data_IF_053234358450
#
_entry.id   IF_053234358450
#
_cell.length_a   1.000
_cell.length_b   1.000
_cell.length_c   1.000
_cell.angle_alpha   90.00
_cell.angle_beta   90.00
_cell.angle_gamma   90.00
#
_symmetry.space_group_name_H-M   'P 1'
#
loop_
_entity.id
_entity.type
_entity.pdbx_description
1 polymer ?
#
# COMPACT_ATOMS: atom_id res chain seq x y z
N UNK A 1 -14.81 31.35 3.53
CA UNK A 1 -14.16 31.52 4.45
C UNK A 1 -13.96 30.16 4.93
N UNK A 2 -12.36 30.08 4.99
CA UNK A 2 -11.67 29.06 5.72
C UNK A 2 -12.65 28.49 6.95
N UNK A 3 -13.26 27.48 7.28
CA UNK A 3 -14.28 26.95 8.48
C UNK A 3 -12.79 26.28 9.80
N UNK A 4 -12.89 26.80 10.94
CA UNK A 4 -12.04 26.78 11.60
C UNK A 4 -12.59 26.13 13.23
N UNK A 5 -11.88 25.76 13.81
CA UNK A 5 -11.78 25.09 15.17
C UNK A 5 -11.21 25.68 16.28
N UNK A 6 -12.22 26.36 17.02
CA UNK A 6 -11.62 26.81 17.88
C UNK A 6 -11.12 26.32 19.35
N UNK A 7 -9.97 26.36 19.97
CA UNK A 7 -10.09 25.37 21.21
C UNK A 7 -9.32 26.91 21.99
N UNK A 8 -10.21 26.82 23.31
CA UNK A 8 -10.38 27.49 24.59
C UNK A 8 -8.92 26.47 25.68
N UNK A 9 -8.23 27.63 25.94
CA UNK A 9 -6.96 26.43 26.91
C UNK A 9 -6.11 27.57 28.12
N UNK A 10 -6.29 27.80 28.96
CA UNK A 10 -5.84 28.46 29.77
C UNK A 10 -6.01 29.97 29.52
N UNK A 11 -7.33 30.16 29.55
CA UNK A 11 -7.74 31.26 29.32
C UNK A 11 -7.97 32.03 28.13
N UNK A 12 -6.83 31.49 27.23
CA UNK A 12 -6.54 31.76 25.53
C UNK A 12 -6.92 31.23 24.57
N UNK A 13 -7.77 31.90 23.67
CA UNK A 13 -8.34 30.98 22.39
C UNK A 13 -7.39 31.19 21.26
N UNK A 14 -7.16 29.67 20.56
CA UNK A 14 -6.39 29.33 19.40
C UNK A 14 -7.65 28.52 18.68
N UNK A 15 -7.05 28.99 17.41
CA UNK A 15 -7.87 28.51 16.17
C UNK A 15 -7.02 27.74 15.18
N UNK A 16 -7.76 26.26 14.78
CA UNK A 16 -7.05 25.91 13.64
C UNK A 16 -7.81 25.26 12.80
N UNK A 17 -7.09 25.37 11.37
CA UNK A 17 -7.74 25.53 10.34
C UNK A 17 -8.64 23.63 10.11
N UNK A 18 -9.67 24.11 9.62
CA UNK A 18 -10.26 22.62 9.22
C UNK A 18 -10.13 22.07 7.72
N UNK A 19 -10.22 20.95 7.34
CA UNK A 19 -9.50 20.32 6.00
C UNK A 19 -10.91 19.73 5.89
N UNK A 20 -11.37 19.77 4.35
CA UNK A 20 -12.43 18.76 4.29
C UNK A 20 -12.45 18.26 3.41
N UNK A 21 -12.69 16.55 3.01
CA UNK A 21 -12.17 15.49 2.47
C UNK A 21 -13.22 15.69 0.90
N UNK A 22 -12.90 14.92 0.00
CA UNK A 22 -13.83 14.98 -1.26
C UNK A 22 -15.03 14.14 -0.43
N UNK A 23 -14.98 13.28 -0.16
CA UNK A 23 -16.39 12.57 0.66
C UNK A 23 -16.83 12.92 1.65
N UNK A 24 -16.64 14.54 1.89
CA UNK A 24 -17.41 15.87 3.02
C UNK A 24 -16.36 15.10 4.34
N UNK A 25 -15.35 14.35 4.89
CA UNK A 25 -15.26 13.97 5.99
C UNK A 25 -14.33 15.23 6.81
N UNK A 26 -14.41 15.71 7.65
CA UNK A 26 -13.66 17.07 8.47
C UNK A 26 -13.03 16.57 9.47
N UNK A 27 -11.89 16.89 9.16
CA UNK A 27 -10.53 17.21 9.91
C UNK A 27 -10.06 18.50 10.34
N UNK A 28 -9.80 18.54 11.62
CA UNK A 28 -9.09 19.97 12.06
C UNK A 28 -7.31 20.08 12.02
N UNK A 29 -6.92 20.78 11.39
CA UNK A 29 -5.31 20.48 11.72
C UNK A 29 -4.80 20.62 12.87
N UNK A 30 -4.02 19.67 13.61
CA UNK A 30 -3.55 20.29 14.84
C UNK A 30 -1.47 20.00 14.67
N UNK A 31 -1.33 20.19 14.00
CA UNK A 31 0.72 20.44 13.43
C UNK A 31 1.25 21.65 14.47
N UNK A 32 0.28 23.06 14.71
CA UNK A 32 0.86 23.79 14.97
C UNK A 32 0.28 23.61 16.72
N UNK A 33 -0.69 22.69 16.99
CA UNK A 33 -1.03 22.67 18.46
C UNK A 33 -0.10 22.38 19.53
N UNK A 34 1.08 22.04 19.61
CA UNK A 34 2.32 21.89 20.67
C UNK A 34 2.60 23.17 20.65
N UNK A 35 3.01 24.25 19.63
CA UNK A 35 3.46 25.22 19.62
C UNK A 35 2.84 26.41 19.87
N UNK A 36 1.73 26.33 19.69
CA UNK A 36 0.43 27.69 20.40
C UNK A 36 0.43 27.55 21.69
N UNK A 37 0.42 26.20 22.16
CA UNK A 37 -0.75 25.91 23.76
C UNK A 37 0.60 24.84 24.55
N UNK A 38 1.36 24.19 24.09
CA UNK A 38 2.15 23.34 25.03
C UNK A 38 1.26 21.94 24.75
N UNK A 39 0.11 21.74 24.05
CA UNK A 39 -0.37 20.58 24.70
C UNK A 39 -0.23 20.07 23.66
N UNK A 40 -0.45 18.42 23.65
CA UNK A 40 -0.63 17.12 22.33
C UNK A 40 -1.89 16.53 22.64
N UNK A 41 -2.30 16.06 21.35
CA UNK A 41 -2.89 15.07 21.38
C UNK A 41 -3.18 13.50 21.85
N UNK A 42 -4.01 13.05 23.01
CA UNK A 42 -3.81 11.90 22.95
C UNK A 42 -4.66 10.79 22.76
N UNK A 43 -4.52 9.77 21.94
CA UNK A 43 -5.64 8.72 21.07
C UNK A 43 -4.71 7.17 20.73
N UNK A 44 -5.54 6.83 21.62
CA UNK A 44 -5.13 5.60 21.96
C UNK A 44 -5.49 4.47 20.35
N UNK A 45 -4.31 4.04 19.21
CA UNK A 45 -4.60 2.96 18.22
C UNK A 45 -5.76 4.53 17.67
N UNK A 46 -5.37 5.58 16.97
CA UNK A 46 -5.24 6.53 16.02
C UNK A 46 -7.19 6.18 15.76
N UNK A 47 -8.17 6.23 16.74
CA UNK A 47 -9.52 6.19 16.81
C UNK A 47 -10.22 7.20 16.30
N UNK A 48 -9.61 8.54 16.29
CA UNK A 48 -10.29 9.75 16.07
C UNK A 48 -9.40 10.10 15.41
N UNK A 49 -7.89 9.91 15.34
CA UNK A 49 -6.99 10.99 14.47
C UNK A 49 -6.79 10.69 13.25
N UNK A 50 -6.93 11.36 12.04
CA UNK A 50 -6.35 10.99 10.74
C UNK A 50 -5.13 11.36 11.23
N UNK A 51 -4.18 10.65 10.42
CA UNK A 51 -2.60 10.18 10.69
C UNK A 51 -2.35 10.95 9.15
N UNK A 52 -2.98 10.92 8.06
CA UNK A 52 -2.27 11.50 7.08
C UNK A 52 -3.79 11.69 5.91
N UNK A 53 -3.40 12.10 5.04
CA UNK A 53 -4.48 12.31 3.28
C UNK A 53 -4.17 11.57 2.30
N UNK A 54 -5.18 10.40 1.99
CA UNK A 54 -5.10 9.89 1.37
C UNK A 54 -5.66 9.99 -0.34
N UNK A 55 -5.03 9.69 -1.64
CA UNK A 55 -6.60 9.97 -2.53
C UNK A 55 -6.64 8.71 -3.04
N UNK A 56 -5.92 7.75 -2.69
CA UNK A 56 -5.84 6.43 -3.35
C UNK A 56 -7.35 5.41 -2.81
N UNK A 57 -7.49 5.81 -1.71
CA UNK A 57 -8.92 4.83 -0.80
C UNK A 57 -9.65 5.41 0.30
N UNK A 58 -10.77 5.20 0.01
CA UNK A 58 -11.77 6.31 1.27
C UNK A 58 -12.69 4.84 1.47
N UNK A 59 -13.23 4.36 2.85
CA UNK A 59 -13.32 3.42 3.58
C UNK A 59 -14.46 3.89 4.27
N UNK A 60 -15.49 3.68 4.43
CA UNK A 60 -16.92 4.01 5.27
C UNK A 60 -17.11 2.74 5.82
N UNK A 61 -16.74 2.25 7.07
CA UNK A 61 -17.31 1.07 7.19
C UNK A 61 -18.82 1.12 8.08
N UNK A 62 -19.56 2.27 8.61
CA UNK A 62 -20.46 1.94 8.95
C UNK A 62 -21.74 2.14 7.70
N UNK A 63 -21.45 2.54 7.19
CA UNK A 63 -22.43 2.59 5.82
C UNK A 63 -21.89 1.37 4.72
N UNK A 64 -20.68 0.85 4.63
CA UNK A 64 -20.08 -0.24 3.96
C UNK A 64 -19.36 0.02 2.73
N UNK A 65 -19.30 1.35 2.69
CA UNK A 65 -18.52 2.35 1.20
C UNK A 65 -17.01 1.89 1.14
N UNK A 66 -16.71 1.22 -0.15
CA UNK A 66 -15.14 1.14 -0.24
C UNK A 66 -14.75 2.02 -1.59
N UNK A 67 -14.09 3.05 -2.09
CA UNK A 67 -13.54 3.06 -3.31
C UNK A 67 -12.17 3.08 -3.23
N UNK A 68 -11.39 3.34 -4.59
CA UNK A 68 -9.94 2.95 -5.01
C UNK A 68 -10.29 4.11 -6.34
N UNK A 69 -9.33 5.03 -5.57
CA UNK A 69 -9.20 6.66 -6.79
C UNK A 69 -10.28 6.86 -7.08
N UNK A 70 -11.34 6.62 -6.47
CA UNK A 70 -13.10 7.49 -6.16
C UNK A 70 -13.82 6.08 -7.05
N UNK A 71 -13.62 5.42 -7.81
CA UNK A 71 -14.29 4.25 -8.45
C UNK A 71 -15.00 3.39 -7.18
N UNK A 72 -16.07 3.02 -7.12
CA UNK A 72 -17.18 1.87 -6.58
C UNK A 72 -16.21 0.43 -6.64
N UNK A 73 -16.02 -0.15 -5.18
CA UNK A 73 -15.40 -0.94 -5.45
C UNK A 73 -16.31 -2.59 -6.05
N UNK A 74 -17.49 -2.62 -6.19
CA UNK A 74 -18.53 -3.44 -6.96
C UNK A 74 -18.34 -3.17 -8.02
N UNK A 75 -17.98 -1.92 -8.94
CA UNK A 75 -17.75 -1.73 -10.54
C UNK A 75 -16.45 -2.48 -10.57
N UNK A 76 -15.66 -2.39 -10.13
CA UNK A 76 -14.06 -3.05 -10.15
C UNK A 76 -14.37 -4.00 -9.54
N UNK A 77 -15.01 -5.09 -8.84
CA UNK A 77 -14.51 -6.29 -8.56
C UNK A 77 -15.35 -6.74 -9.71
N UNK A 78 -16.59 -6.32 -10.02
CA UNK A 78 -17.29 -6.74 -11.32
C UNK A 78 -16.86 -7.29 -12.69
N UNK A 79 -16.00 -5.44 -13.07
CA UNK A 79 -15.70 -5.53 -14.87
C UNK A 79 -14.19 -5.20 -14.90
N UNK A 80 -13.38 -5.24 -13.76
CA UNK A 80 -11.63 -4.73 -13.65
C UNK A 80 -11.02 -6.26 -13.27
N UNK A 81 -9.90 -6.09 -14.33
CA UNK A 81 -8.50 -7.44 -13.94
C UNK A 81 -8.22 -6.59 -12.72
N UNK A 82 -7.66 -7.98 -12.00
CA UNK A 82 -5.95 -7.51 -11.21
C UNK A 82 -4.93 -6.73 -11.72
N UNK A 83 -4.69 -6.52 -12.55
CA UNK A 83 -3.70 -5.43 -13.05
C UNK A 83 -4.27 -4.26 -13.46
N UNK A 84 -5.89 -4.61 -13.90
CA UNK A 84 -6.22 -2.81 -14.25
C UNK A 84 -5.97 -2.24 -12.63
N UNK A 85 -6.98 -2.75 -11.32
CA UNK A 85 -6.86 -2.47 -10.60
C UNK A 85 -5.54 -2.22 -9.81
N UNK A 86 -4.39 -2.87 -10.08
CA UNK A 86 -2.97 -2.72 -9.40
C UNK A 86 -2.45 -1.37 -10.17
N UNK A 87 -2.97 -1.07 -11.59
CA UNK A 87 -2.66 -0.05 -12.30
C UNK A 87 -2.73 1.29 -11.63
N UNK A 88 -4.68 1.21 -10.92
CA UNK A 88 -5.08 2.73 -10.94
C UNK A 88 -4.82 2.56 -9.20
N UNK A 89 -4.60 1.82 -8.78
CA UNK A 89 -3.95 2.40 -6.98
C UNK A 89 -2.52 2.85 -7.38
N UNK A 90 -1.80 2.23 -8.06
CA UNK A 90 -0.28 2.73 -8.50
C UNK A 90 -0.57 4.16 -9.37
N UNK A 91 -0.77 4.13 -10.35
CA UNK A 91 -1.37 5.63 -10.65
C UNK A 91 -2.32 6.07 -11.41
N UNK A 92 -3.22 6.27 -10.45
CA UNK A 92 -4.29 6.93 -10.32
C UNK A 92 -5.34 6.56 -11.15
N UNK A 93 -5.32 6.31 -12.31
CA UNK A 93 -5.94 6.14 -13.36
C UNK A 93 -6.44 4.73 -13.89
N UNK A 94 -7.50 4.61 -14.71
CA UNK A 94 -7.35 3.42 -15.50
C UNK A 94 -6.54 3.16 -16.48
N UNK A 95 -6.17 2.45 -16.52
CA UNK A 95 -4.96 1.87 -17.85
C UNK A 95 -5.09 2.04 -19.23
N UNK A 96 -4.90 2.97 -20.01
CA UNK A 96 -5.03 2.50 -21.55
C UNK A 96 -5.31 0.97 -21.85
N UNK A 97 -5.38 0.47 -23.18
CA UNK A 97 -5.10 -0.82 -23.53
C UNK A 97 -3.37 -1.07 -23.84
N UNK A 98 -2.89 -0.25 -24.20
CA UNK A 98 -1.49 -0.09 -24.47
C UNK A 98 -0.75 0.16 -23.35
N UNK A 99 -1.03 0.90 -22.04
CA UNK A 99 -0.36 0.71 -20.66
C UNK A 99 -1.03 -0.92 -20.16
N UNK A 100 -1.98 -1.70 -20.51
CA UNK A 100 -2.27 -2.36 -19.68
C UNK A 100 -1.69 -3.92 -20.46
N UNK A 101 -1.72 -3.95 -21.59
CA UNK A 101 -0.84 -4.88 -22.12
C UNK A 101 0.78 -4.43 -22.19
N UNK A 102 1.58 -3.48 -21.81
CA UNK A 102 2.46 -3.33 -21.39
C UNK A 102 2.80 -3.61 -19.99
N UNK A 103 2.16 -3.30 -18.97
CA UNK A 103 2.03 -3.87 -17.62
C UNK A 103 1.65 -5.69 -17.27
N UNK A 104 0.81 -5.98 -18.22
CA UNK A 104 0.84 -7.32 -18.00
C UNK A 104 2.47 -8.17 -18.45
N UNK A 105 2.93 -7.97 -19.69
CA UNK A 105 4.08 -8.16 -19.98
C UNK A 105 5.21 -7.70 -18.86
N UNK A 106 5.35 -6.83 -18.24
CA UNK A 106 5.83 -6.94 -17.72
C UNK A 106 5.86 -7.42 -15.97
N UNK A 107 4.58 -7.78 -15.64
CA UNK A 107 4.33 -8.76 -14.76
C UNK A 107 4.89 -10.21 -14.92
N UNK A 108 4.59 -10.33 -16.07
CA UNK A 108 4.76 -11.79 -16.48
C UNK A 108 6.46 -11.88 -16.99
N UNK A 109 7.29 -10.45 -17.12
CA UNK A 109 8.60 -11.05 -17.19
C UNK A 109 9.15 -11.13 -15.72
N UNK A 110 8.53 -10.88 -15.27
CA UNK A 110 9.23 -10.76 -13.70
C UNK A 110 9.01 -11.86 -12.75
N UNK A 111 8.09 -12.64 -13.31
CA UNK A 111 7.56 -13.39 -12.36
C UNK A 111 8.79 -14.26 -11.46
N UNK A 112 9.54 -14.39 -12.28
CA UNK A 112 10.44 -16.00 -11.76
C UNK A 112 11.22 -15.12 -10.49
N UNK A 113 11.94 -16.15 -9.51
CA UNK A 113 12.64 -15.78 -8.41
C UNK A 113 14.27 -16.28 -9.23
N UNK A 114 15.38 -15.69 -8.29
CA UNK A 114 16.30 -16.47 -8.51
C UNK A 114 16.56 -17.62 -7.83
N UNK A 115 17.31 -18.82 -8.26
CA UNK A 115 17.08 -20.10 -8.16
C UNK A 115 18.18 -20.27 -6.79
N UNK A 116 18.87 -19.06 -6.57
CA UNK A 116 19.64 -19.32 -4.93
C UNK A 116 18.17 -19.05 -4.10
N UNK A 117 17.68 -18.53 -4.04
CA UNK A 117 16.44 -18.42 -3.32
C UNK A 117 15.59 -19.63 -2.96
N UNK A 118 15.52 -20.52 -3.92
CA UNK A 118 14.98 -22.35 -3.81
C UNK A 118 15.08 -23.11 -2.54
N UNK A 119 16.83 -22.71 -1.99
CA UNK A 119 17.38 -23.24 -0.94
C UNK A 119 17.11 -22.63 0.42
N UNK A 120 16.07 -21.48 0.49
CA UNK A 120 15.40 -20.92 1.28
C UNK A 120 14.55 -21.88 1.74
N UNK A 121 13.65 -22.00 0.52
CA UNK A 121 12.23 -22.45 1.34
C UNK A 121 12.46 -24.09 1.47
N UNK A 122 13.59 -24.91 0.86
CA UNK A 122 14.14 -25.85 1.53
C UNK A 122 14.45 -26.12 2.60
N UNK A 123 15.34 -24.90 3.39
CA UNK A 123 15.51 -25.03 4.58
C UNK A 123 14.80 -24.55 5.39
N UNK A 124 13.43 -24.35 5.32
CA UNK A 124 12.39 -23.89 6.27
C UNK A 124 11.68 -24.71 6.85
N UNK A 125 11.65 -25.03 8.15
CA UNK A 125 10.88 -25.94 8.45
C UNK A 125 9.57 -26.23 7.93
N UNK A 126 8.75 -27.44 7.75
CA UNK A 126 7.31 -27.51 7.37
C UNK A 126 6.26 -27.23 8.15
N UNK A 127 6.68 -27.38 9.23
CA UNK A 127 6.06 -26.40 10.40
C UNK A 127 5.56 -24.92 10.42
N UNK A 128 6.53 -24.21 9.57
CA UNK A 128 6.75 -22.86 9.74
C UNK A 128 5.42 -21.88 9.10
N UNK A 129 4.89 -21.14 9.78
CA UNK A 129 3.77 -20.22 8.69
C UNK A 129 4.07 -19.96 7.73
N UNK A 130 3.37 -19.81 7.15
CA UNK A 130 3.54 -19.48 5.70
C UNK A 130 3.87 -18.23 5.65
N UNK A 131 3.21 -17.05 6.35
CA UNK A 131 3.16 -15.61 6.01
C UNK A 131 4.56 -15.40 6.90
N UNK A 132 5.33 -16.30 7.57
CA UNK A 132 6.53 -15.99 8.26
C UNK A 132 7.45 -16.41 6.71
N UNK A 133 7.64 -17.37 6.05
CA UNK A 133 8.51 -18.27 5.28
C UNK A 133 8.09 -16.41 4.15
N UNK A 134 6.88 -16.64 3.78
CA UNK A 134 6.76 -15.02 3.00
C UNK A 134 7.21 -13.44 2.85
N UNK A 135 7.56 -13.17 4.41
CA UNK A 135 8.02 -12.19 4.70
C UNK A 135 9.58 -12.00 4.59
N UNK A 136 9.97 -13.42 5.21
CA UNK A 136 11.51 -13.45 4.95
C UNK A 136 12.05 -13.93 3.54
N UNK A 137 11.26 -14.58 2.80
CA UNK A 137 11.53 -14.59 1.16
C UNK A 137 11.42 -12.84 0.54
N UNK A 138 10.53 -12.19 0.50
CA UNK A 138 10.29 -10.93 0.38
C UNK A 138 11.45 -9.89 0.13
N UNK A 139 11.76 -10.15 1.62
CA UNK A 139 13.20 -10.05 2.12
C UNK A 139 14.61 -9.83 1.27
N UNK A 140 14.76 -11.21 0.98
CA UNK A 140 15.90 -11.92 0.49
C UNK A 140 15.42 -11.39 -0.64
N UNK A 141 14.46 -11.40 -1.54
CA UNK A 141 14.37 -10.99 -3.06
C UNK A 141 15.21 -9.99 -3.47
N UNK A 142 15.32 -8.63 -2.75
CA UNK A 142 15.79 -7.44 -3.05
C UNK A 142 17.08 -8.02 -2.85
N UNK A 143 17.84 -8.30 -2.12
CA UNK A 143 19.38 -8.99 -1.90
C UNK A 143 19.72 -9.12 -3.09
N UNK A 144 19.00 -10.22 -3.89
CA UNK A 144 18.93 -10.83 -5.15
C UNK A 144 18.47 -10.36 -6.29
N UNK A 145 17.97 -8.88 -6.34
CA UNK A 145 17.75 -8.07 -7.41
C UNK A 145 18.41 -6.64 -7.11
N UNK A 146 19.65 -6.36 -7.51
CA UNK A 146 20.47 -5.44 -7.28
C UNK A 146 19.92 -4.13 -7.62
N UNK A 147 18.88 -3.61 -9.16
CA UNK A 147 18.30 -3.01 -9.81
C UNK A 147 17.43 -2.06 -8.82
N UNK A 148 16.84 -2.74 -7.90
CA UNK A 148 16.06 -1.99 -6.83
C UNK A 148 16.67 -1.15 -5.87
N UNK A 149 18.07 -0.94 -6.15
CA UNK A 149 19.07 0.09 -5.23
C UNK A 149 19.78 1.29 -6.09
N UNK A 150 19.21 0.62 -7.94
CA UNK A 150 19.69 1.99 -8.29
C UNK A 150 19.22 3.31 -8.32
N UNK A 151 20.39 4.18 -8.11
CA UNK A 151 19.60 5.80 -7.67
C UNK A 151 19.90 6.68 -9.10
N UNK A 152 19.86 6.11 -10.29
CA UNK A 152 20.19 7.08 -11.24
C UNK A 152 19.00 7.54 -12.03
N UNK A 153 17.98 6.90 -11.73
CA UNK A 153 16.92 6.68 -12.35
C UNK A 153 15.50 6.31 -11.47
N UNK A 154 15.03 7.39 -10.67
CA UNK A 154 13.65 6.78 -9.71
C UNK A 154 12.77 6.44 -10.09
N UNK A 155 12.06 7.22 -11.18
CA UNK A 155 11.18 6.39 -11.76
C UNK A 155 10.85 4.95 -12.37
N UNK A 156 11.98 4.53 -12.99
CA UNK A 156 12.04 3.58 -13.40
C UNK A 156 12.48 2.46 -12.80
N UNK A 157 13.23 2.84 -11.33
CA UNK A 157 13.41 1.81 -9.82
C UNK A 157 12.32 1.50 -9.65
N UNK A 158 11.32 2.53 -9.36
CA UNK A 158 9.97 2.72 -8.52
C UNK A 158 9.20 1.57 -9.41
N UNK A 159 9.02 1.77 -10.49
CA UNK A 159 8.05 0.82 -11.92
C UNK A 159 8.63 -0.72 -11.73
N UNK A 160 10.01 -0.81 -11.83
CA UNK A 160 10.46 -1.80 -11.60
C UNK A 160 10.24 -2.83 -10.51
N UNK A 161 10.55 -2.22 -9.61
CA UNK A 161 10.58 -2.50 -8.16
C UNK A 161 8.63 -3.03 -7.62
N UNK A 162 7.86 -2.20 -7.76
CA UNK A 162 6.17 -2.42 -7.98
C UNK A 162 6.27 -3.83 -8.78
N UNK A 163 6.47 -3.37 -9.95
CA UNK A 163 6.21 -4.79 -10.76
C UNK A 163 6.98 -5.72 -10.31
N UNK A 164 8.10 -5.81 -9.89
CA UNK A 164 8.84 -7.14 -9.31
C UNK A 164 8.27 -7.46 -8.43
N UNK A 165 8.17 -6.68 -7.08
CA UNK A 165 7.41 -7.35 -5.71
C UNK A 165 5.92 -8.04 -6.60
N UNK A 166 5.32 -7.31 -7.14
CA UNK A 166 4.06 -7.87 -7.54
C UNK A 166 3.75 -9.43 -8.20
N UNK A 167 4.91 -9.01 -8.61
CA UNK A 167 4.95 -10.64 -9.76
C UNK A 167 5.53 -12.00 -8.94
N UNK A 168 6.61 -11.25 -8.05
CA UNK A 168 7.30 -12.36 -7.36
C UNK A 168 6.72 -13.04 -6.30
N UNK A 169 5.57 -12.16 -5.91
CA UNK A 169 5.02 -12.68 -4.85
C UNK A 169 4.33 -13.73 -4.69
N UNK A 170 3.21 -14.12 -5.96
CA UNK A 170 2.72 -15.02 -6.41
C UNK A 170 3.57 -16.46 -6.04
N UNK A 171 4.67 -16.13 -6.62
CA UNK A 171 5.51 -17.18 -7.21
C UNK A 171 5.87 -18.12 -5.85
N UNK A 172 6.05 -16.62 -4.56
CA UNK A 172 6.87 -17.13 -3.74
C UNK A 172 5.95 -17.83 -2.81
N UNK A 173 4.66 -17.16 -2.71
CA UNK A 173 3.29 -17.96 -2.73
C UNK A 173 3.00 -19.26 -2.22
N UNK A 174 3.13 -19.56 -3.71
CA UNK A 174 3.45 -20.80 -4.50
C UNK A 174 4.36 -21.68 -4.17
N UNK A 175 5.43 -21.37 -4.18
CA UNK A 175 6.55 -21.93 -3.79
C UNK A 175 6.19 -22.02 -2.19
N UNK A 176 5.87 -21.64 -1.54
CA UNK A 176 6.08 -21.86 0.20
C UNK A 176 4.81 -23.01 0.32
N UNK A 177 3.20 -22.78 -0.39
CA UNK A 177 2.42 -24.09 -0.26
C UNK A 177 3.50 -25.16 -0.81
N UNK A 178 3.95 -25.25 -1.68
CA UNK A 178 4.77 -26.43 -1.99
C UNK A 178 5.53 -27.28 -1.46
N UNK A 179 6.50 -26.31 -0.61
CA UNK A 179 7.79 -26.90 0.48
C UNK A 179 6.98 -27.17 1.35
N UNK A 180 5.49 -26.81 2.28
CA UNK A 180 4.60 -26.93 3.08
C UNK A 180 4.22 -28.47 3.01
N UNK A 181 3.39 -28.72 1.90
CA UNK A 181 3.06 -30.24 1.25
C UNK A 181 4.61 -31.45 0.67
N UNK A 182 5.77 -30.80 0.84
CA UNK A 182 6.77 -31.43 0.37
C UNK A 182 6.92 -32.03 -1.01
N UNK A 183 6.49 -31.01 -2.28
CA UNK A 183 5.89 -31.16 -3.32
C UNK A 183 7.39 -30.48 -3.81
N UNK A 184 7.60 -30.93 -5.42
CA UNK A 184 8.78 -30.18 -5.94
C UNK A 184 8.03 -28.84 -6.68
N UNK A 185 9.23 -27.91 -6.50
CA UNK A 185 9.09 -26.31 -7.31
C UNK A 185 8.81 -26.43 -8.81
#
# INVERSE_FOLDING_TARGET
MEDKVKLSFDGKDFEFPVLKGSENEKAFDVSELRKKTGLVTLDYGYLNTGSTKSAITFVDGENGILRYRGYAIEDLAEKATFPEVAWLLIYGELPTEAQLMRFRTMLTENALIHENLLHFFREMPPSAHPMGILSSIVNAVGLFTPRFYDDDNKADVFDLTTVGLISKIRTIAAFTYKASIGEPF
#
